data_IF_489162450914
#
_entry.id   IF_489162450914
#
_cell.length_a   1.000
_cell.length_b   1.000
_cell.length_c   1.000
_cell.angle_alpha   90.00
_cell.angle_beta   90.00
_cell.angle_gamma   90.00
#
_symmetry.space_group_name_H-M   'P 1'
#
loop_
_entity.id
_entity.type
_entity.pdbx_description
1 polymer ?
#
# COMPACT_ATOMS: atom_id res chain seq x y z
N UNK A 1 48.81 9.47 -25.90
CA UNK A 1 50.26 8.79 -26.10
C UNK A 1 50.29 7.88 -27.12
N UNK A 2 50.47 8.27 -28.56
CA UNK A 2 51.01 7.31 -29.76
C UNK A 2 51.97 6.44 -29.29
N UNK A 3 51.44 5.18 -30.38
CA UNK A 3 52.40 4.52 -31.15
C UNK A 3 51.67 3.30 -31.71
N UNK A 4 51.94 3.73 -32.97
CA UNK A 4 52.39 3.74 -34.42
C UNK A 4 53.09 2.68 -34.54
N UNK A 5 52.99 2.31 -35.77
CA UNK A 5 53.91 1.32 -36.78
C UNK A 5 54.55 -0.24 -36.40
N UNK A 6 54.29 -1.16 -37.71
CA UNK A 6 54.69 -1.10 -38.70
C UNK A 6 54.64 -1.98 -39.75
N UNK A 7 54.25 -1.77 -40.75
CA UNK A 7 54.31 -2.69 -42.44
C UNK A 7 55.49 -3.12 -42.64
N UNK A 8 55.53 -3.91 -43.24
CA UNK A 8 56.51 -4.00 -44.78
C UNK A 8 56.05 -5.72 -45.49
N UNK A 9 56.59 -5.36 -46.94
CA UNK A 9 55.88 -7.10 -47.45
C UNK A 9 57.02 -7.71 -48.28
N UNK A 10 56.49 -8.97 -48.84
CA UNK A 10 57.40 -9.33 -49.81
C UNK A 10 56.34 -9.93 -51.25
N UNK A 11 56.81 -9.40 -52.11
CA UNK A 11 56.58 -10.14 -53.33
C UNK A 11 57.92 -10.75 -53.91
N UNK A 12 57.89 -10.67 -55.52
CA UNK A 12 58.46 -11.87 -55.77
C UNK A 12 59.30 -12.30 -56.04
N UNK A 13 59.94 -13.11 -57.33
CA UNK A 13 60.41 -13.01 -58.40
C UNK A 13 59.97 -14.24 -59.74
N UNK A 14 59.05 -13.66 -60.42
CA UNK A 14 59.57 -14.19 -62.10
C UNK A 14 60.95 -14.89 -62.33
N UNK A 15 60.75 -15.74 -63.61
CA UNK A 15 62.11 -16.15 -64.59
C UNK A 15 61.11 -17.04 -65.29
N UNK A 16 60.94 -16.63 -66.62
CA UNK A 16 61.17 -17.54 -67.57
C UNK A 16 62.45 -18.00 -68.50
N UNK A 17 61.99 -19.18 -68.62
CA UNK A 17 62.71 -19.63 -69.79
C UNK A 17 61.93 -20.58 -70.81
N UNK A 18 62.33 -20.54 -71.79
CA UNK A 18 61.77 -21.34 -73.09
C UNK A 18 62.71 -22.45 -73.60
N UNK A 19 62.47 -23.24 -74.06
CA UNK A 19 63.40 -24.17 -75.14
C UNK A 19 62.15 -25.00 -75.82
N UNK A 20 62.21 -25.33 -76.61
CA UNK A 20 61.46 -26.10 -78.26
C UNK A 20 62.10 -27.46 -78.23
N UNK A 21 61.32 -27.73 -78.86
CA UNK A 21 61.86 -28.88 -79.45
C UNK A 21 62.46 -30.38 -79.23
N UNK A 22 61.88 -31.51 -79.43
CA UNK A 22 61.18 -32.21 -80.97
C UNK A 22 60.46 -33.83 -80.70
N UNK A 23 59.65 -33.98 -81.61
CA UNK A 23 59.14 -35.62 -81.97
C UNK A 23 59.87 -36.73 -81.56
N UNK A 24 59.65 -37.86 -81.20
CA UNK A 24 59.14 -38.79 -82.45
C UNK A 24 58.20 -39.79 -81.57
N UNK A 25 57.25 -40.35 -81.66
CA UNK A 25 56.56 -41.97 -82.78
C UNK A 25 56.24 -43.26 -81.10
N UNK A 26 55.10 -42.95 -80.74
CA UNK A 26 54.59 -44.37 -81.03
C UNK A 26 55.01 -45.32 -80.16
N UNK A 27 54.48 -46.78 -79.90
CA UNK A 27 52.72 -46.59 -79.18
C UNK A 27 52.91 -47.71 -77.81
N UNK A 28 51.29 -47.99 -77.82
CA UNK A 28 50.64 -48.94 -76.93
C UNK A 28 50.58 -48.82 -75.43
N UNK A 29 49.54 -48.89 -75.58
CA UNK A 29 48.43 -49.59 -74.87
C UNK A 29 48.43 -49.35 -73.68
N UNK A 30 47.48 -49.77 -72.62
CA UNK A 30 46.53 -50.52 -72.52
C UNK A 30 45.21 -50.02 -71.45
N UNK A 31 44.59 -50.31 -71.11
CA UNK A 31 42.81 -50.01 -71.10
C UNK A 31 42.49 -50.54 -69.19
N UNK A 32 43.73 -49.76 -68.53
CA UNK A 32 43.40 -49.31 -67.53
C UNK A 32 42.85 -48.15 -66.94
N UNK A 33 42.52 -47.79 -67.88
CA UNK A 33 42.06 -45.77 -67.00
C UNK A 33 40.52 -45.78 -67.02
N UNK A 34 40.01 -47.16 -67.54
CA UNK A 34 38.09 -47.09 -67.45
C UNK A 34 37.58 -47.45 -66.07
N UNK A 35 38.40 -48.15 -65.15
CA UNK A 35 38.01 -48.85 -63.81
C UNK A 35 38.71 -48.19 -62.73
N UNK A 36 39.25 -46.92 -63.22
CA UNK A 36 39.84 -46.38 -62.12
C UNK A 36 38.71 -44.60 -62.57
N UNK A 37 38.92 -44.50 -63.08
CA UNK A 37 37.42 -43.79 -63.56
C UNK A 37 36.08 -43.77 -63.36
N UNK A 38 35.73 -44.81 -63.63
CA UNK A 38 34.63 -45.61 -63.12
C UNK A 38 34.56 -45.37 -61.67
N UNK A 39 35.68 -45.86 -60.64
CA UNK A 39 36.03 -46.14 -59.13
C UNK A 39 35.78 -44.34 -58.59
N UNK A 40 36.53 -43.45 -59.55
CA UNK A 40 36.49 -42.40 -58.94
C UNK A 40 35.48 -41.69 -59.45
N UNK A 41 34.95 -41.90 -60.76
CA UNK A 41 33.59 -41.33 -60.42
C UNK A 41 32.09 -42.05 -59.63
N UNK A 42 32.30 -43.02 -59.56
CA UNK A 42 31.20 -43.35 -58.02
C UNK A 42 31.85 -43.23 -56.84
N UNK A 43 32.55 -42.79 -56.46
CA UNK A 43 33.39 -42.56 -54.93
C UNK A 43 33.10 -40.85 -55.18
N UNK A 44 33.04 -40.30 -55.91
CA UNK A 44 32.79 -38.53 -56.05
C UNK A 44 31.14 -38.37 -55.82
N UNK A 45 30.53 -39.32 -56.72
CA UNK A 45 28.85 -39.14 -56.87
C UNK A 45 28.25 -39.30 -54.98
N UNK A 46 28.75 -40.49 -54.85
CA UNK A 46 28.75 -41.08 -53.32
C UNK A 46 29.00 -40.11 -52.40
N UNK A 47 30.09 -39.02 -52.27
CA UNK A 47 30.50 -37.92 -51.71
C UNK A 47 29.70 -37.13 -51.83
N UNK A 48 29.24 -36.46 -52.94
CA UNK A 48 28.21 -35.37 -53.45
C UNK A 48 27.06 -35.69 -52.47
N UNK A 49 26.38 -37.15 -52.89
CA UNK A 49 25.27 -37.77 -52.02
C UNK A 49 25.35 -37.74 -50.52
N UNK A 50 26.38 -38.35 -49.89
CA UNK A 50 26.85 -37.84 -48.87
C UNK A 50 26.79 -36.49 -48.18
N UNK A 51 27.44 -35.74 -48.75
CA UNK A 51 28.05 -34.13 -48.70
C UNK A 51 26.06 -33.46 -48.61
N UNK A 52 25.52 -34.08 -49.86
CA UNK A 52 24.16 -33.76 -49.77
C UNK A 52 23.46 -33.43 -48.41
N UNK A 53 22.79 -35.11 -48.00
CA UNK A 53 22.50 -35.55 -47.40
C UNK A 53 23.15 -34.73 -45.59
N UNK A 54 23.84 -34.44 -45.33
CA UNK A 54 24.59 -34.07 -44.65
C UNK A 54 24.51 -32.33 -44.02
N UNK A 55 24.39 -31.78 -45.62
CA UNK A 55 23.78 -30.31 -45.84
C UNK A 55 22.49 -30.17 -45.96
N UNK A 56 21.33 -31.34 -45.88
CA UNK A 56 20.26 -31.22 -46.01
C UNK A 56 19.91 -31.10 -44.55
N UNK A 57 20.55 -32.43 -43.98
CA UNK A 57 20.67 -32.69 -42.15
C UNK A 57 20.95 -31.22 -41.50
N UNK A 58 21.92 -30.16 -41.82
CA UNK A 58 22.11 -29.22 -40.89
C UNK A 58 21.49 -28.15 -41.20
N UNK A 59 20.78 -28.07 -42.64
CA UNK A 59 19.93 -26.86 -42.90
C UNK A 59 18.42 -27.34 -42.24
N UNK A 60 17.92 -28.46 -41.67
CA UNK A 60 16.56 -28.93 -41.03
C UNK A 60 17.21 -28.62 -39.76
N UNK A 61 18.13 -28.69 -38.99
CA UNK A 61 18.49 -28.60 -37.66
C UNK A 61 18.59 -27.24 -37.36
N UNK A 62 19.27 -26.32 -38.23
CA UNK A 62 19.78 -24.83 -38.41
C UNK A 62 18.37 -23.82 -38.35
N UNK A 63 17.25 -24.38 -39.03
CA UNK A 63 15.76 -24.09 -39.47
C UNK A 63 15.34 -24.24 -38.18
N UNK A 64 15.31 -25.81 -37.73
CA UNK A 64 14.70 -26.01 -36.19
C UNK A 64 15.35 -24.94 -34.92
N UNK A 65 16.40 -25.09 -35.10
CA UNK A 65 17.34 -23.61 -34.43
C UNK A 65 16.81 -22.46 -34.04
N UNK A 66 16.50 -21.87 -35.92
CA UNK A 66 15.90 -20.39 -35.88
C UNK A 66 14.50 -20.28 -35.65
N UNK A 67 13.72 -21.34 -35.99
CA UNK A 67 12.47 -21.76 -34.88
C UNK A 67 12.00 -21.47 -34.15
N UNK A 68 12.75 -22.12 -33.25
CA UNK A 68 12.90 -22.14 -31.37
C UNK A 68 13.97 -20.93 -30.87
N UNK A 69 14.42 -20.41 -31.80
CA UNK A 69 14.61 -18.74 -31.44
C UNK A 69 13.78 -17.78 -31.11
N UNK A 70 13.08 -17.97 -32.86
CA UNK A 70 12.37 -16.69 -33.15
C UNK A 70 10.88 -16.96 -32.39
N UNK A 71 10.45 -18.00 -32.35
CA UNK A 71 9.34 -18.34 -31.39
C UNK A 71 9.29 -18.75 -29.55
N UNK A 72 10.86 -18.77 -29.23
CA UNK A 72 10.85 -18.47 -27.88
C UNK A 72 11.22 -17.11 -27.91
N UNK A 73 11.84 -16.21 -28.76
CA UNK A 73 11.97 -14.82 -28.20
C UNK A 73 10.57 -13.74 -28.43
N UNK A 74 9.58 -14.44 -29.24
CA UNK A 74 8.21 -13.85 -29.81
C UNK A 74 7.13 -14.77 -28.63
N UNK A 75 7.45 -15.65 -27.78
CA UNK A 75 6.57 -16.14 -26.91
C UNK A 75 7.30 -15.29 -25.08
N UNK A 76 8.34 -15.12 -25.53
CA UNK A 76 8.77 -14.71 -23.79
C UNK A 76 8.75 -13.04 -24.14
N UNK A 77 8.88 -12.40 -25.47
CA UNK A 77 8.38 -10.82 -25.23
C UNK A 77 6.63 -11.13 -25.24
N UNK A 78 5.31 -11.76 -25.89
CA UNK A 78 4.42 -11.96 -25.27
C UNK A 78 4.55 -11.86 -24.36
N UNK A 79 4.47 -13.23 -23.27
CA UNK A 79 5.38 -13.31 -21.83
C UNK A 79 5.05 -12.16 -21.31
N UNK A 80 6.39 -11.68 -21.51
CA UNK A 80 6.64 -10.38 -20.63
C UNK A 80 5.68 -9.15 -21.42
N UNK A 81 5.32 -9.00 -21.87
CA UNK A 81 4.52 -8.22 -22.19
C UNK A 81 3.26 -8.23 -21.69
N UNK A 82 2.56 -9.27 -21.35
CA UNK A 82 1.29 -9.80 -20.45
C UNK A 82 1.51 -9.75 -19.65
N UNK A 83 2.79 -10.44 -18.55
CA UNK A 83 2.78 -10.41 -17.26
C UNK A 83 3.52 -8.49 -17.05
N UNK A 84 3.98 -7.89 -18.11
CA UNK A 84 4.19 -6.57 -18.00
C UNK A 84 2.69 -5.90 -18.45
N UNK A 85 1.56 -6.29 -18.71
CA UNK A 85 0.22 -5.79 -18.85
C UNK A 85 -0.27 -6.14 -17.97
N UNK A 86 -0.22 -7.73 -17.36
CA UNK A 86 -0.80 -7.86 -15.75
C UNK A 86 -0.03 -7.64 -14.70
N UNK A 87 1.01 -6.85 -14.95
CA UNK A 87 1.58 -6.75 -13.84
C UNK A 87 1.62 -5.09 -14.41
N UNK A 88 0.18 -4.59 -14.43
CA UNK A 88 0.11 -3.09 -14.33
C UNK A 88 0.32 -3.07 -12.48
N UNK A 89 1.76 -2.31 -12.71
CA UNK A 89 2.64 -2.09 -11.74
C UNK A 89 1.76 -1.56 -10.28
N UNK A 90 1.37 -2.28 -9.73
CA UNK A 90 0.17 -1.81 -8.47
C UNK A 90 1.00 -1.00 -7.82
N UNK A 91 0.52 0.62 -8.34
CA UNK A 91 1.25 1.41 -7.87
C UNK A 91 1.14 1.33 -6.41
N UNK A 92 2.16 1.70 -5.13
CA UNK A 92 2.70 1.49 -3.68
C UNK A 92 1.59 2.47 -3.43
N UNK A 93 0.99 1.89 -2.03
CA UNK A 93 0.35 3.17 -1.80
C UNK A 93 1.03 4.22 -1.11
N UNK A 94 0.70 5.30 -1.18
CA UNK A 94 2.03 6.31 -1.14
C UNK A 94 1.40 6.74 0.45
N UNK A 95 3.15 7.58 1.21
CA UNK A 95 2.91 7.56 2.09
C UNK A 95 1.69 8.78 2.85
N UNK A 96 2.33 8.49 3.72
CA UNK A 96 1.20 10.03 4.88
C UNK A 96 1.83 10.46 5.64
N UNK A 97 1.84 11.79 5.97
CA UNK A 97 2.80 12.81 6.79
C UNK A 97 1.84 13.54 7.49
N UNK A 98 3.06 14.06 8.83
CA UNK A 98 2.15 14.91 9.20
C UNK A 98 2.64 16.38 8.88
N UNK A 99 2.50 17.69 9.15
CA UNK A 99 2.82 19.17 8.84
C UNK A 99 3.96 19.56 8.75
N UNK A 100 4.88 18.74 9.02
CA UNK A 100 6.25 19.21 9.20
C UNK A 100 7.25 17.74 7.99
N UNK A 101 6.51 16.70 7.60
CA UNK A 101 7.11 15.48 6.79
C UNK A 101 7.09 14.57 7.92
N UNK A 102 6.73 14.44 9.05
CA UNK A 102 7.44 13.22 9.62
C UNK A 102 6.19 12.16 9.20
N UNK A 103 6.61 10.87 8.94
CA UNK A 103 6.09 9.76 8.62
C UNK A 103 5.04 9.63 9.49
N UNK A 104 3.75 9.26 8.95
CA UNK A 104 3.04 8.35 9.73
C UNK A 104 2.38 7.08 9.61
N UNK A 105 2.69 7.07 7.82
CA UNK A 105 2.15 5.62 7.29
C UNK A 105 2.89 5.01 6.46
N UNK A 106 3.59 4.09 6.04
CA UNK A 106 4.37 4.01 4.76
C UNK A 106 4.05 2.75 4.15
N UNK A 107 4.15 2.17 3.04
CA UNK A 107 4.06 0.34 2.57
C UNK A 107 5.80 -0.20 2.20
N UNK A 108 5.94 -0.65 2.93
CA UNK A 108 7.03 -1.62 3.17
C UNK A 108 6.52 -2.61 2.09
N UNK A 109 7.78 -3.02 1.05
CA UNK A 109 7.49 -4.62 0.51
C UNK A 109 7.82 -5.86 1.64
N UNK A 110 7.23 -6.78 1.05
CA UNK A 110 7.27 -8.10 1.45
C UNK A 110 7.09 -9.05 0.58
N UNK A 111 7.23 -9.88 1.09
CA UNK A 111 6.87 -11.35 0.72
C UNK A 111 5.59 -12.30 1.24
N UNK A 112 4.54 -12.77 0.55
CA UNK A 112 3.50 -13.91 1.36
C UNK A 112 4.33 -15.12 0.44
N UNK A 113 4.01 -16.21 0.96
CA UNK A 113 4.33 -17.38 1.05
C UNK A 113 2.50 -18.20 0.90
N UNK A 114 2.79 -18.64 -1.03
CA UNK A 114 1.30 -19.31 -1.24
C UNK A 114 2.48 -20.92 -1.87
N UNK A 115 1.86 -21.91 -1.42
CA UNK A 115 2.08 -23.15 -2.34
C UNK A 115 1.03 -23.68 -3.54
N UNK A 116 1.39 -24.11 -4.55
CA UNK A 116 0.60 -25.12 -5.30
C UNK A 116 0.64 -26.56 -4.77
N UNK A 117 -0.39 -27.06 -4.03
CA UNK A 117 -0.16 -28.54 -3.53
C UNK A 117 -0.33 -29.53 -4.64
N UNK A 118 -0.61 -29.12 -5.70
CA UNK A 118 -0.44 -30.53 -7.06
C UNK A 118 1.06 -30.34 -7.23
N UNK A 119 2.10 -29.32 -6.97
CA UNK A 119 3.50 -29.39 -7.04
C UNK A 119 4.50 -30.32 -5.46
N UNK A 120 3.61 -30.14 -4.43
CA UNK A 120 3.91 -30.89 -3.55
C UNK A 120 4.12 -32.48 -3.32
N UNK A 121 5.30 -32.95 -3.27
CA UNK A 121 5.28 -34.36 -2.81
C UNK A 121 4.80 -34.83 -1.89
N UNK A 122 5.10 -34.57 -0.55
CA UNK A 122 4.39 -34.70 0.73
C UNK A 122 4.06 -33.71 1.62
N UNK A 123 3.14 -33.77 1.65
CA UNK A 123 2.37 -32.64 2.65
C UNK A 123 2.26 -32.55 4.01
N UNK A 124 2.60 -33.92 4.42
CA UNK A 124 2.60 -34.32 5.35
C UNK A 124 4.39 -33.76 6.05
N UNK A 125 5.23 -34.14 5.61
CA UNK A 125 7.32 -33.84 5.83
C UNK A 125 7.17 -32.36 5.54
N UNK A 126 6.05 -31.94 4.27
CA UNK A 126 6.19 -30.22 4.31
C UNK A 126 5.68 -29.38 5.10
N UNK A 127 4.19 -29.96 5.90
CA UNK A 127 3.92 -29.38 6.96
C UNK A 127 4.70 -29.74 7.95
N UNK A 128 5.41 -30.27 8.56
CA UNK A 128 6.44 -30.94 9.63
C UNK A 128 7.55 -29.83 9.46
N UNK A 129 8.39 -29.38 8.72
CA UNK A 129 9.43 -28.76 8.06
C UNK A 129 8.87 -26.96 8.07
N UNK A 130 7.69 -26.84 7.76
CA UNK A 130 6.79 -25.14 7.68
C UNK A 130 6.56 -25.27 9.51
N UNK A 131 6.17 -26.03 10.02
CA UNK A 131 6.03 -25.66 11.26
C UNK A 131 6.97 -25.41 12.25
N UNK A 132 8.33 -26.06 11.65
CA UNK A 132 9.73 -25.47 12.72
C UNK A 132 9.74 -23.81 12.39
N UNK A 133 9.10 -23.48 10.49
CA UNK A 133 9.45 -21.93 11.10
C UNK A 133 8.50 -21.17 10.94
N UNK A 134 7.28 -22.00 11.58
CA UNK A 134 6.16 -20.91 11.55
C UNK A 134 5.43 -21.36 12.70
N UNK A 135 5.81 -21.74 13.94
CA UNK A 135 5.73 -22.30 15.33
C UNK A 135 4.41 -21.93 16.20
N UNK A 136 3.70 -20.74 15.20
CA UNK A 136 1.87 -20.36 15.88
C UNK A 136 1.24 -20.69 14.96
N UNK A 137 1.38 -21.26 13.61
CA UNK A 137 0.92 -22.23 12.91
C UNK A 137 0.69 -23.77 12.82
N UNK A 138 -0.94 -24.07 13.08
CA UNK A 138 -1.37 -25.09 13.60
C UNK A 138 -0.57 -26.15 12.16
N UNK A 139 -0.02 -26.89 12.79
CA UNK A 139 0.48 -28.40 11.52
C UNK A 139 -0.21 -28.89 10.83
N UNK A 140 -1.76 -28.94 11.42
CA UNK A 140 -2.76 -30.40 10.81
C UNK A 140 -3.65 -29.13 9.89
N UNK A 141 -3.85 -27.70 10.12
CA UNK A 141 -3.84 -26.94 9.32
C UNK A 141 -2.96 -26.77 7.99
N UNK A 142 -1.67 -26.44 8.39
CA UNK A 142 -0.73 -26.45 7.14
C UNK A 142 -0.42 -27.87 6.43
N UNK A 143 -0.91 -29.09 6.52
CA UNK A 143 -1.12 -29.89 5.99
C UNK A 143 -2.51 -30.08 5.58
N UNK A 144 -3.47 -29.59 5.49
CA UNK A 144 -4.62 -29.70 5.24
C UNK A 144 -4.34 -29.25 3.65
N UNK A 145 -3.94 -27.57 3.98
CA UNK A 145 -3.54 -26.70 2.75
C UNK A 145 -3.12 -27.31 1.65
N UNK A 146 -1.63 -28.29 2.09
CA UNK A 146 -0.88 -28.44 1.03
C UNK A 146 -1.21 -29.40 0.51
N UNK A 147 -2.57 -30.26 1.13
CA UNK A 147 -3.12 -31.38 0.60
C UNK A 147 -4.76 -31.32 -0.23
N UNK A 148 -4.78 -29.71 0.10
CA UNK A 148 -5.76 -29.38 -0.65
C UNK A 148 -5.75 -29.75 -2.62
N UNK A 149 -6.95 -29.94 -3.09
CA UNK A 149 -6.96 -29.84 -4.57
C UNK A 149 -6.98 -28.83 -5.51
N UNK A 150 -6.41 -27.49 -4.95
CA UNK A 150 -5.94 -26.64 -5.14
C UNK A 150 -5.26 -26.41 -6.46
N UNK A 151 -4.82 -25.28 -6.98
CA UNK A 151 -3.62 -24.75 -7.71
C UNK A 151 -2.57 -23.57 -7.01
N UNK A 152 -3.59 -22.88 -6.07
CA UNK A 152 -3.16 -21.86 -5.18
C UNK A 152 -3.94 -22.09 -3.65
N UNK A 153 -2.73 -21.68 -2.69
CA UNK A 153 -3.19 -21.29 -1.28
C UNK A 153 -2.54 -20.65 -0.24
N UNK A 154 -2.81 -19.81 -0.10
CA UNK A 154 -2.00 -18.86 1.09
C UNK A 154 -1.63 -19.95 2.28
N UNK A 155 -0.52 -19.83 2.73
CA UNK A 155 0.06 -20.56 3.67
C UNK A 155 0.39 -18.92 4.84
N UNK A 156 1.07 -18.53 4.11
CA UNK A 156 1.47 -17.23 5.46
C UNK A 156 1.29 -15.57 4.66
N UNK A 157 1.22 -14.52 5.28
CA UNK A 157 1.33 -13.35 4.32
C UNK A 157 2.28 -12.51 5.21
N UNK A 158 2.47 -11.43 4.24
CA UNK A 158 3.66 -10.43 5.12
C UNK A 158 4.97 -10.76 5.46
N UNK A 159 5.59 -12.03 5.00
CA UNK A 159 6.86 -12.45 5.88
C UNK A 159 8.02 -11.51 5.74
N UNK A 160 8.78 -11.59 7.10
CA UNK A 160 10.21 -10.82 7.10
C UNK A 160 11.19 -11.72 6.13
N UNK A 161 12.34 -10.58 5.76
CA UNK A 161 13.44 -11.02 4.75
C UNK A 161 14.05 -12.59 5.61
N UNK A 162 14.35 -12.44 6.69
CA UNK A 162 14.90 -13.50 7.54
C UNK A 162 13.58 -14.78 7.39
N UNK A 163 12.63 -14.74 7.35
CA UNK A 163 10.98 -15.82 7.46
C UNK A 163 11.02 -16.34 6.22
N UNK A 164 11.43 -14.98 5.44
CA UNK A 164 11.23 -15.74 3.77
C UNK A 164 12.55 -16.76 3.26
N UNK A 165 13.73 -16.33 3.68
CA UNK A 165 15.11 -16.88 3.79
C UNK A 165 15.15 -18.15 4.09
N UNK A 166 14.23 -18.45 5.56
CA UNK A 166 14.50 -19.61 6.00
C UNK A 166 13.20 -20.74 5.41
N UNK A 167 12.33 -19.93 4.95
CA UNK A 167 11.32 -21.04 4.05
C UNK A 167 11.94 -21.54 2.72
N UNK A 168 13.00 -20.53 2.83
CA UNK A 168 13.39 -20.91 1.05
C UNK A 168 14.28 -22.13 1.07
N UNK A 169 15.19 -21.85 2.46
CA UNK A 169 16.22 -23.16 2.73
C UNK A 169 15.62 -24.28 3.24
N UNK A 170 14.72 -24.66 2.99
CA UNK A 170 13.31 -25.65 3.28
C UNK A 170 13.90 -26.74 1.63
N UNK A 171 13.83 -25.81 0.87
CA UNK A 171 13.89 -26.36 -0.62
C UNK A 171 12.92 -27.22 -1.01
N UNK A 172 11.45 -26.89 -0.77
CA UNK A 172 10.32 -27.84 -0.36
C UNK A 172 9.74 -27.42 -1.74
N UNK A 173 8.96 -27.71 -2.94
CA UNK A 173 8.79 -28.02 -4.33
C UNK A 173 7.07 -27.27 -4.26
N UNK A 174 6.76 -26.86 -4.63
CA UNK A 174 5.49 -26.11 -5.09
C UNK A 174 5.11 -24.98 -3.46
N UNK A 175 6.18 -24.45 -3.25
CA UNK A 175 6.28 -23.46 -2.87
C UNK A 175 6.67 -22.38 -3.64
N UNK A 176 6.14 -20.74 -3.24
CA UNK A 176 6.05 -20.07 -3.85
C UNK A 176 5.97 -18.60 -3.26
N UNK A 177 6.86 -17.19 -3.48
CA UNK A 177 6.55 -16.37 -3.21
C UNK A 177 5.90 -15.18 -3.94
N UNK A 178 5.14 -14.48 -3.68
CA UNK A 178 4.22 -13.39 -4.16
C UNK A 178 5.16 -11.93 -3.55
N UNK A 179 5.30 -11.10 -4.24
CA UNK A 179 5.77 -9.61 -3.72
C UNK A 179 4.10 -9.07 -3.00
N UNK A 180 4.63 -8.67 -2.16
CA UNK A 180 3.43 -7.98 -1.53
C UNK A 180 3.65 -6.90 -0.75
N UNK A 181 2.92 -5.64 -0.58
CA UNK A 181 2.94 -4.48 0.62
C UNK A 181 2.51 -4.70 1.51
N UNK A 182 2.76 -4.45 2.82
CA UNK A 182 2.87 -4.43 4.53
C UNK A 182 2.33 -2.56 4.65
N UNK A 183 0.92 -2.34 4.97
CA UNK A 183 1.38 -0.84 5.21
C UNK A 183 1.91 -0.74 6.71
N UNK A 184 2.49 0.25 7.68
CA UNK A 184 3.37 0.16 8.82
C UNK A 184 3.15 1.65 9.06
N UNK A 185 2.50 1.66 10.50
CA UNK A 185 2.44 2.98 11.25
C UNK A 185 3.66 3.09 12.12
N UNK A 186 4.69 3.81 12.11
CA UNK A 186 5.56 3.95 13.01
C UNK A 186 5.69 4.38 14.50
N UNK A 187 4.09 5.21 14.25
CA UNK A 187 3.94 6.00 15.46
C UNK A 187 2.75 5.63 16.20
N UNK A 188 2.57 3.86 15.68
CA UNK A 188 1.40 3.13 16.36
C UNK A 188 0.23 3.61 16.92
N UNK A 189 -0.39 3.84 17.95
CA UNK A 189 -1.76 4.02 18.63
C UNK A 189 -1.96 5.69 18.62
N UNK A 190 -0.67 6.45 18.45
CA UNK A 190 -0.79 7.79 18.73
C UNK A 190 -1.33 8.41 17.38
N UNK A 191 -1.79 7.68 16.64
CA UNK A 191 -2.32 7.92 15.10
C UNK A 191 -3.37 7.59 14.74
N UNK A 192 -3.64 6.29 15.55
CA UNK A 192 -4.67 5.35 15.34
C UNK A 192 -5.95 5.53 14.74
N UNK A 193 -6.76 6.36 15.51
CA UNK A 193 -8.22 7.12 15.08
C UNK A 193 -8.28 8.10 13.92
N UNK A 194 -7.04 9.36 13.52
CA UNK A 194 -6.80 9.49 13.06
C UNK A 194 -6.49 9.10 11.51
N UNK A 195 -5.60 7.98 11.38
CA UNK A 195 -5.47 7.84 10.41
C UNK A 195 -5.99 6.46 10.00
N UNK A 196 -7.04 5.52 10.59
CA UNK A 196 -7.36 4.39 10.70
C UNK A 196 -6.55 3.25 10.40
N UNK A 197 -6.99 2.39 9.47
CA UNK A 197 -6.38 0.91 9.35
C UNK A 197 -6.93 0.80 8.02
N UNK A 198 -5.58 -0.19 7.51
CA UNK A 198 -6.01 -1.09 6.22
C UNK A 198 -6.07 -2.48 6.43
N UNK A 199 -7.26 -3.04 5.24
CA UNK A 199 -6.71 -4.49 5.26
C UNK A 199 -5.62 -5.24 5.05
N UNK A 200 -5.20 -6.39 5.09
CA UNK A 200 -4.15 -6.70 4.46
C UNK A 200 -3.89 -7.16 3.12
N UNK A 201 -4.92 -6.66 2.52
CA UNK A 201 -4.81 -6.62 0.70
C UNK A 201 -4.48 -4.83 0.21
N UNK A 202 -4.32 -3.94 1.40
CA UNK A 202 -3.71 -2.68 1.45
C UNK A 202 -5.43 -1.68 1.07
N UNK A 203 -6.12 -2.10 1.32
CA UNK A 203 -7.52 -1.40 1.17
C UNK A 203 -7.92 -0.76 2.42
N UNK A 204 -8.27 0.60 2.57
CA UNK A 204 -8.46 1.33 3.24
C UNK A 204 -9.75 1.13 4.19
N UNK A 205 -9.26 0.98 5.25
CA UNK A 205 -11.04 0.43 6.36
C UNK A 205 -11.57 1.91 6.73
N UNK A 206 -11.07 2.71 7.57
CA UNK A 206 -11.51 3.33 8.02
C UNK A 206 -10.54 4.92 8.29
N UNK A 207 -10.83 6.28 9.24
CA UNK A 207 -9.96 7.11 9.09
C UNK A 207 -9.69 7.67 7.79
N UNK A 208 -8.46 8.45 7.68
CA UNK A 208 -7.94 9.12 6.16
C UNK A 208 -7.29 7.85 5.72
N UNK A 209 -6.80 6.64 5.90
CA UNK A 209 -6.98 5.51 5.08
C UNK A 209 -8.07 5.12 4.30
N UNK A 210 -9.20 5.25 4.96
CA UNK A 210 -10.48 4.68 4.15
C UNK A 210 -10.81 5.89 3.39
N UNK A 211 -10.89 7.30 3.55
CA UNK A 211 -11.47 8.71 3.18
C UNK A 211 -11.10 8.51 1.54
N UNK A 212 -9.41 8.45 1.97
CA UNK A 212 -8.58 8.85 0.90
C UNK A 212 -7.82 7.39 -0.02
N UNK A 213 -8.66 6.36 0.61
CA UNK A 213 -8.38 5.38 -0.45
C UNK A 213 -7.86 5.30 -1.32
N UNK A 214 -8.94 5.99 -2.38
CA UNK A 214 -8.73 5.68 -4.06
C UNK A 214 -7.38 6.82 -4.35
N UNK A 215 -7.27 7.95 -3.88
CA UNK A 215 -5.78 8.94 -4.20
C UNK A 215 -4.88 8.38 -3.43
N UNK A 216 -4.72 7.65 -2.25
CA UNK A 216 -3.33 7.12 -1.95
C UNK A 216 -2.91 5.55 -2.80
N UNK A 217 -4.03 4.88 -3.34
CA UNK A 217 -3.47 3.98 -4.46
C UNK A 217 -3.63 4.64 -6.04
N UNK A 218 -3.56 5.62 -6.30
CA UNK A 218 -3.52 6.04 -8.01
C UNK A 218 -2.24 7.56 -7.89
N UNK A 219 -1.50 7.67 -6.86
CA UNK A 219 -0.67 8.80 -6.83
C UNK A 219 0.81 7.97 -5.94
N UNK A 220 1.76 8.76 -6.42
CA UNK A 220 3.14 7.98 -5.55
C UNK A 220 3.17 9.61 -4.48
N UNK A 221 2.78 10.36 -5.10
CA UNK A 221 3.19 11.98 -4.14
C UNK A 221 2.11 11.57 -2.41
N UNK A 222 3.30 11.65 -1.68
CA UNK A 222 2.54 11.31 -0.33
C UNK A 222 1.35 12.38 0.03
N UNK A 223 0.62 12.28 1.14
CA UNK A 223 -0.71 13.04 1.58
C UNK A 223 -0.04 13.72 2.95
N UNK A 224 0.46 15.02 3.12
CA UNK A 224 0.95 15.77 4.22
C UNK A 224 -0.67 16.16 4.46
N UNK A 225 -1.04 15.58 6.25
CA UNK A 225 -2.08 16.46 6.88
C UNK A 225 -1.54 17.68 7.83
N UNK A 226 -2.54 17.96 8.27
CA UNK A 226 -2.42 19.27 9.38
C UNK A 226 -1.99 18.94 10.64
N UNK A 227 -1.97 17.27 10.78
CA UNK A 227 -1.53 16.81 11.79
C UNK A 227 -0.15 17.17 12.51
N UNK A 228 -0.14 17.34 13.60
CA UNK A 228 1.34 17.57 14.31
C UNK A 228 1.73 16.07 15.66
N UNK A 229 2.51 15.48 15.28
CA UNK A 229 2.81 14.57 16.26
C UNK A 229 3.27 14.58 17.47
N UNK A 230 3.73 16.10 17.91
CA UNK A 230 4.46 16.35 18.72
C UNK A 230 3.32 16.74 19.38
N UNK A 231 2.17 17.47 19.77
CA UNK A 231 1.17 17.88 19.58
C UNK A 231 -0.33 16.78 19.89
N UNK A 232 0.02 15.78 19.11
CA UNK A 232 -0.77 14.68 18.83
C UNK A 232 -0.30 13.48 20.34
N UNK A 233 0.62 13.31 20.55
CA UNK A 233 1.41 12.70 21.50
C UNK A 233 1.63 13.28 23.18
N UNK A 234 1.82 14.75 23.23
CA UNK A 234 1.16 15.88 24.35
C UNK A 234 -0.46 15.30 24.55
N UNK A 235 -1.28 15.57 23.71
CA UNK A 235 -2.86 15.66 23.62
C UNK A 235 -2.85 13.75 24.40
N UNK A 236 -2.44 12.90 23.77
CA UNK A 236 -2.65 11.48 24.19
C UNK A 236 -2.06 11.20 25.57
N UNK A 237 -1.30 11.93 25.72
CA UNK A 237 -0.39 11.87 27.22
C UNK A 237 -1.31 12.15 28.53
N UNK A 238 -1.81 13.04 28.21
CA UNK A 238 -2.54 14.31 29.11
C UNK A 238 -4.06 13.78 29.54
N UNK A 239 -4.62 13.42 28.01
CA UNK A 239 -6.13 12.59 28.31
C UNK A 239 -6.09 11.02 28.65
N UNK A 240 -4.40 10.30 28.58
CA UNK A 240 -4.22 8.98 29.37
C UNK A 240 -4.23 9.45 31.20
N UNK A 241 -3.93 10.73 31.24
CA UNK A 241 -3.57 10.95 32.57
C UNK A 241 -4.64 11.07 33.07
N UNK A 242 -5.43 11.90 32.72
CA UNK A 242 -7.13 12.81 32.99
C UNK A 242 -8.02 11.23 33.25
N UNK A 243 -8.22 10.32 32.13
CA UNK A 243 -8.97 9.24 32.10
C UNK A 243 -8.42 8.60 33.97
N UNK A 244 -6.85 8.13 34.10
CA UNK A 244 -7.01 7.61 35.26
C UNK A 244 -7.07 8.51 36.49
N UNK A 245 -6.80 9.91 36.47
CA UNK A 245 -7.18 10.46 37.89
C UNK A 245 -8.69 10.84 38.37
N UNK A 246 -9.63 10.46 36.81
CA UNK A 246 -11.25 10.59 36.95
C UNK A 246 -11.81 9.47 36.62
N UNK A 247 -10.85 8.00 36.47
CA UNK A 247 -11.37 6.66 36.48
C UNK A 247 -12.43 7.03 35.21
N UNK A 248 -12.10 7.67 34.48
CA UNK A 248 -13.38 7.90 33.02
C UNK A 248 -13.17 6.67 32.09
N UNK A 249 -14.04 5.99 31.59
CA UNK A 249 -14.12 4.88 30.71
C UNK A 249 -13.55 5.02 29.26
N UNK A 250 -13.53 6.72 29.04
CA UNK A 250 -12.71 7.09 27.41
C UNK A 250 -12.68 8.90 27.65
N UNK A 251 -11.99 8.85 26.56
CA UNK A 251 -11.37 10.20 26.68
C UNK A 251 -11.45 10.50 25.13
N UNK A 252 -11.69 12.34 25.03
CA UNK A 252 -11.09 12.37 23.28
C UNK A 252 -11.12 14.15 23.38
N UNK A 253 -10.01 14.37 22.52
CA UNK A 253 -9.34 15.68 22.58
C UNK A 253 -9.14 16.05 20.90
N UNK A 254 -9.52 17.30 20.62
CA UNK A 254 -8.57 17.97 19.36
C UNK A 254 -8.12 18.66 19.89
N UNK A 255 -7.32 19.28 19.04
CA UNK A 255 -6.69 20.94 18.97
C UNK A 255 -6.30 21.18 17.51
N UNK A 256 -6.84 22.40 17.43
CA UNK A 256 -7.55 22.87 16.32
C UNK A 256 -6.49 24.38 16.18
N UNK A 257 -5.84 25.11 15.19
CA UNK A 257 -6.21 26.09 15.00
C UNK A 257 -7.37 27.02 14.84
N UNK A 258 -7.20 28.24 15.64
CA UNK A 258 -8.91 28.77 15.10
C UNK A 258 -8.97 29.67 14.49
N UNK A 259 -7.88 30.40 13.44
CA UNK A 259 -7.83 30.87 12.86
C UNK A 259 -8.52 30.13 11.02
N UNK A 260 -7.89 29.06 10.95
CA UNK A 260 -7.55 28.30 9.87
C UNK A 260 -8.48 27.19 9.99
N UNK A 261 -9.28 26.40 11.01
CA UNK A 261 -9.73 25.24 11.22
C UNK A 261 -9.18 24.16 10.72
N UNK A 262 -7.34 24.44 11.10
CA UNK A 262 -6.72 22.89 10.78
C UNK A 262 -6.55 22.33 11.92
N UNK A 263 -6.70 20.72 11.76
CA UNK A 263 -6.66 20.05 13.27
C UNK A 263 -5.22 19.50 13.40
N UNK A 264 -4.74 19.98 14.54
CA UNK A 264 -3.39 20.05 15.05
C UNK A 264 -3.45 18.42 15.72
N UNK A 265 -4.25 17.79 16.19
CA UNK A 265 -4.32 16.78 17.49
C UNK A 265 -5.39 16.22 17.31
N UNK A 266 -5.98 15.02 16.84
CA UNK A 266 -7.04 14.44 17.08
C UNK A 266 -6.53 13.05 18.11
N UNK A 267 -7.02 13.12 19.64
CA UNK A 267 -7.25 11.89 19.87
C UNK A 267 -8.48 11.23 20.52
N UNK A 268 -8.59 10.33 20.21
CA UNK A 268 -9.88 9.32 20.72
C UNK A 268 -9.25 7.91 21.63
N UNK A 269 -9.42 7.86 23.30
CA UNK A 269 -9.12 6.46 23.71
C UNK A 269 -10.17 6.07 24.36
N UNK A 270 -9.80 4.41 24.69
CA UNK A 270 -9.11 4.18 24.29
C UNK A 270 -8.90 3.67 22.71
N UNK A 271 -7.44 3.53 22.69
CA UNK A 271 -7.30 3.38 21.63
C UNK A 271 -6.42 2.12 20.82
N UNK A 272 -6.42 2.09 19.71
CA UNK A 272 -5.94 0.59 19.19
C UNK A 272 -4.25 0.53 18.52
N UNK A 273 -3.94 -0.31 18.37
CA UNK A 273 -2.29 -0.64 17.26
C UNK A 273 -2.65 -0.79 16.01
N UNK A 274 -2.59 0.34 14.85
CA UNK A 274 -3.42 0.03 13.52
C UNK A 274 -2.07 -0.97 12.98
N UNK A 275 -1.04 -1.25 12.95
CA UNK A 275 -0.15 -2.01 12.88
C UNK A 275 -0.63 -3.76 13.45
N UNK A 276 -1.75 -4.16 14.00
CA UNK A 276 -2.26 -4.85 14.70
C UNK A 276 -4.00 -4.64 14.87
N UNK A 277 -4.39 -5.08 13.52
CA UNK A 277 -5.70 -4.63 13.05
C UNK A 277 -6.78 -5.48 14.10
N UNK A 278 -6.49 -6.31 14.89
CA UNK A 278 -7.45 -7.24 15.79
C UNK A 278 -7.62 -6.47 17.09
N UNK A 279 -6.79 -5.38 17.27
CA UNK A 279 -6.94 -4.65 18.83
C UNK A 279 -7.62 -3.41 18.18
N UNK A 280 -8.43 -3.28 17.16
CA UNK A 280 -9.33 -2.37 16.50
C UNK A 280 -10.83 -2.60 16.95
N UNK A 281 -11.12 -4.14 17.37
CA UNK A 281 -12.30 -4.51 18.04
C UNK A 281 -12.85 -3.89 19.07
N UNK A 282 -14.05 -3.52 18.71
CA UNK A 282 -15.13 -3.63 20.13
C UNK A 282 -14.96 -1.66 20.61
N UNK A 283 -14.85 -1.67 21.96
CA UNK A 283 -14.85 -0.23 22.15
C UNK A 283 -13.39 0.82 21.82
N UNK A 284 -12.25 -0.21 21.75
CA UNK A 284 -10.84 0.87 21.65
C UNK A 284 -10.95 1.42 19.47
N UNK A 285 -11.87 0.39 18.81
CA UNK A 285 -12.15 0.86 17.41
C UNK A 285 -12.90 2.25 17.23
N UNK A 286 -14.08 2.57 18.13
CA UNK A 286 -14.85 3.49 18.32
C UNK A 286 -13.89 4.95 18.56
N UNK A 287 -14.09 5.85 17.18
CA UNK A 287 -13.76 7.05 17.05
C UNK A 287 -14.96 8.08 17.91
N UNK A 288 -14.31 8.06 19.26
CA UNK A 288 -15.15 9.04 20.18
C UNK A 288 -15.21 10.82 19.64
N UNK A 289 -14.07 11.33 18.53
CA UNK A 289 -14.14 12.35 18.11
C UNK A 289 -14.96 12.29 17.05
N UNK A 290 -14.86 11.75 16.07
CA UNK A 290 -16.24 12.13 14.81
C UNK A 290 -17.78 11.16 15.28
N UNK A 291 -17.42 10.07 15.92
CA UNK A 291 -18.88 9.04 16.30
C UNK A 291 -19.46 9.25 17.51
N UNK A 292 -18.80 9.57 18.82
CA UNK A 292 -19.24 10.10 19.68
C UNK A 292 -20.36 10.83 19.68
N UNK A 293 -21.71 10.89 20.42
CA UNK A 293 -22.44 11.85 20.88
C UNK A 293 -22.43 12.06 22.31
N UNK A 294 -22.79 13.03 22.33
CA UNK A 294 -22.88 13.70 23.66
C UNK A 294 -23.60 15.09 24.20
N UNK A 295 -23.80 14.89 25.31
CA UNK A 295 -24.83 16.63 25.47
C UNK A 295 -23.78 17.40 25.82
N UNK A 296 -23.54 18.35 25.04
CA UNK A 296 -22.89 19.53 25.68
C UNK A 296 -22.92 20.49 26.50
N UNK A 297 -24.41 20.12 27.39
CA UNK A 297 -24.55 20.58 28.32
C UNK A 297 -24.39 22.47 28.27
N UNK A 298 -23.71 22.98 29.01
CA UNK A 298 -23.35 24.16 29.53
C UNK A 298 -22.61 24.93 27.97
N UNK A 299 -21.93 24.30 27.26
CA UNK A 299 -21.41 24.90 26.43
C UNK A 299 -21.92 25.07 25.25
N UNK A 300 -23.43 24.92 24.92
CA UNK A 300 -24.33 25.33 23.94
C UNK A 300 -24.49 26.56 24.77
N UNK A 301 -24.47 27.58 25.79
CA UNK A 301 -24.77 28.49 25.72
C UNK A 301 -23.78 29.94 25.06
N UNK A 302 -22.75 29.15 25.02
CA UNK A 302 -21.59 30.07 24.00
C UNK A 302 -22.21 30.24 22.80
N UNK A 303 -23.07 29.44 22.13
CA UNK A 303 -23.70 29.29 20.79
C UNK A 303 -24.93 30.75 21.16
N UNK A 304 -25.56 29.76 22.29
CA UNK A 304 -26.94 31.04 22.39
C UNK A 304 -26.50 32.84 22.70
N UNK A 305 -25.23 33.04 23.30
CA UNK A 305 -24.95 33.92 23.32
C UNK A 305 -24.06 34.71 22.57
N UNK A 306 -23.53 34.03 21.79
CA UNK A 306 -23.01 34.22 19.93
C UNK A 306 -23.96 34.30 19.01
N UNK A 307 -25.52 33.50 18.97
CA UNK A 307 -26.92 33.75 18.00
C UNK A 307 -27.21 35.16 18.72
N UNK A 308 -27.32 35.78 20.03
CA UNK A 308 -28.37 36.68 20.28
C UNK A 308 -27.47 38.11 20.28
N UNK A 309 -25.67 37.87 20.48
CA UNK A 309 -25.00 39.33 19.69
C UNK A 309 -25.13 39.14 18.55
N UNK A 310 -24.53 38.32 17.98
CA UNK A 310 -24.33 38.54 16.18
C UNK A 310 -25.32 38.91 15.71
N UNK A 311 -27.36 38.67 15.96
CA UNK A 311 -28.44 38.74 15.64
C UNK A 311 -28.98 40.21 16.23
N UNK A 312 -28.03 40.93 16.81
CA UNK A 312 -28.20 42.13 17.67
C UNK A 312 -29.21 42.14 18.45
N UNK A 313 -30.35 41.22 18.90
CA UNK A 313 -31.13 40.87 19.97
C UNK A 313 -30.14 41.06 21.48
N UNK A 314 -29.61 41.22 21.35
CA UNK A 314 -28.37 41.65 22.96
C UNK A 314 -27.35 41.98 22.80
N UNK A 315 -26.99 42.84 23.62
CA UNK A 315 -25.47 43.13 23.29
C UNK A 315 -25.14 43.16 24.87
N UNK A 316 -23.63 43.40 25.17
CA UNK A 316 -23.17 42.73 26.00
C UNK A 316 -23.47 43.48 26.97
N UNK A 317 -23.87 44.62 27.53
CA UNK A 317 -24.42 45.45 28.73
C UNK A 317 -25.61 45.17 29.07
N UNK A 318 -26.68 44.46 28.19
CA UNK A 318 -27.79 44.42 28.75
C UNK A 318 -28.10 42.92 29.38
N UNK A 319 -29.04 43.09 30.36
CA UNK A 319 -29.11 42.54 31.72
C UNK A 319 -30.21 41.70 31.77
N UNK A 320 -30.18 40.48 32.43
CA UNK A 320 -31.47 39.38 31.95
C UNK A 320 -31.69 39.11 33.55
N UNK A 321 -33.28 39.11 33.70
CA UNK A 321 -33.98 39.04 35.13
C UNK A 321 -33.36 37.30 35.42
N UNK A 322 -32.97 36.74 36.33
CA UNK A 322 -32.50 35.26 36.60
C UNK A 322 -32.82 34.91 38.41
N UNK A 323 -34.02 36.23 38.70
CA UNK A 323 -34.13 35.99 40.05
C UNK A 323 -34.93 35.07 40.02
N UNK A 324 -35.70 34.55 39.62
CA UNK A 324 -36.89 33.49 39.27
C UNK A 324 -36.93 32.48 38.46
N UNK A 325 -36.56 31.20 38.86
CA UNK A 325 -37.20 30.19 37.43
C UNK A 325 -38.05 30.22 36.41
N UNK A 326 -37.95 30.41 35.09
CA UNK A 326 -39.11 30.82 34.43
C UNK A 326 -39.88 29.29 34.34
N UNK A 327 -40.70 29.37 33.60
CA UNK A 327 -41.62 28.07 33.01
C UNK A 327 -42.04 28.09 32.11
N UNK A 328 -41.74 26.98 31.07
CA UNK A 328 -42.13 27.29 29.28
C UNK A 328 -42.64 25.80 29.63
N UNK A 329 -44.60 26.06 28.92
CA UNK A 329 -44.67 24.68 28.79
C UNK A 329 -44.60 24.23 30.07
N UNK A 330 -44.63 22.66 30.00
CA UNK A 330 -44.31 21.63 31.13
C UNK A 330 -43.14 22.08 31.81
N UNK A 331 -41.87 22.37 31.15
CA UNK A 331 -40.65 22.47 32.10
C UNK A 331 -40.47 23.78 32.54
N UNK A 332 -39.98 23.52 33.76
CA UNK A 332 -39.18 25.05 34.99
C UNK A 332 -37.67 24.75 34.60
N UNK A 333 -37.13 25.80 34.44
CA UNK A 333 -35.69 25.98 33.65
C UNK A 333 -35.81 27.19 34.97
N UNK A 334 -34.12 26.52 35.73
CA UNK A 334 -33.95 26.78 36.88
C UNK A 334 -32.14 27.17 36.96
N UNK A 335 -31.54 27.96 37.83
CA UNK A 335 -30.29 28.13 37.52
C UNK A 335 -29.62 26.75 39.00
N UNK A 336 -28.73 26.13 38.54
CA UNK A 336 -27.97 25.19 39.25
C UNK A 336 -27.69 25.59 40.68
N UNK A 337 -26.54 27.10 40.41
CA UNK A 337 -26.38 27.56 41.70
C UNK A 337 -26.65 29.42 41.23
N UNK A 338 -27.95 29.71 41.88
CA UNK A 338 -28.71 30.69 41.43
C UNK A 338 -28.32 32.03 42.35
N UNK A 339 -27.83 32.92 41.56
CA UNK A 339 -27.66 33.89 42.13
C UNK A 339 -28.66 35.20 42.32
N UNK A 340 -30.17 34.88 41.89
CA UNK A 340 -31.09 35.71 42.27
C UNK A 340 -31.04 37.16 41.85
N UNK A 341 -30.63 37.83 40.83
CA UNK A 341 -30.34 38.72 40.49
C UNK A 341 -30.69 38.91 39.32
N UNK A 342 -30.42 40.25 38.67
CA UNK A 342 -29.99 40.40 37.22
C UNK A 342 -28.86 40.18 36.86
N UNK A 343 -28.63 39.73 35.51
CA UNK A 343 -27.10 39.25 34.92
C UNK A 343 -27.42 39.86 33.90
N UNK A 344 -25.95 40.10 33.88
CA UNK A 344 -25.37 40.54 32.43
C UNK A 344 -24.97 39.70 31.20
N UNK A 345 -25.13 39.94 29.89
CA UNK A 345 -24.38 38.74 29.37
C UNK A 345 -23.23 37.86 29.41
N UNK A 346 -22.09 38.76 30.14
CA UNK A 346 -21.26 37.83 30.50
C UNK A 346 -21.27 37.13 31.24
N UNK A 347 -21.94 37.78 32.50
CA UNK A 347 -22.18 37.10 33.82
C UNK A 347 -23.06 35.48 33.62
N UNK A 348 -24.06 35.33 32.90
CA UNK A 348 -24.71 34.23 32.16
C UNK A 348 -23.58 33.55 32.05
N UNK A 349 -22.44 34.02 31.20
CA UNK A 349 -21.89 32.76 30.51
C UNK A 349 -20.79 32.56 31.90
N UNK A 350 -20.38 33.33 32.57
CA UNK A 350 -19.60 33.28 34.36
C UNK A 350 -20.15 32.69 35.09
N UNK A 351 -21.25 32.30 35.58
CA UNK A 351 -22.19 31.91 35.91
C UNK A 351 -22.86 30.82 35.84
N UNK A 352 -22.64 30.46 34.44
CA UNK A 352 -23.85 29.29 33.61
C UNK A 352 -25.51 29.55 34.05
N UNK A 353 -25.64 30.42 34.41
CA UNK A 353 -27.20 30.78 33.74
C UNK A 353 -27.76 29.68 32.80
N UNK A 354 -28.55 29.08 33.46
CA UNK A 354 -29.66 28.48 32.84
C UNK A 354 -30.87 29.28 32.20
N UNK A 355 -31.29 30.23 33.46
CA UNK A 355 -32.70 31.38 33.23
C UNK A 355 -31.84 32.42 31.91
N UNK A 356 -30.80 32.75 32.66
CA UNK A 356 -30.42 34.09 31.58
C UNK A 356 -30.20 33.50 30.09
N UNK A 357 -29.40 32.41 29.74
CA UNK A 357 -29.49 31.82 28.64
C UNK A 357 -30.70 31.38 27.97
N UNK A 358 -31.72 30.43 28.24
CA UNK A 358 -33.15 30.30 28.04
C UNK A 358 -33.69 32.00 28.01
N UNK A 359 -33.10 32.60 28.33
CA UNK A 359 -34.18 34.20 28.05
C UNK A 359 -33.63 34.69 26.69
N UNK A 360 -32.07 34.86 26.53
CA UNK A 360 -31.45 35.02 25.19
C UNK A 360 -32.05 34.33 24.01
N UNK A 361 -32.27 32.90 24.38
CA UNK A 361 -32.56 32.31 23.08
C UNK A 361 -34.23 32.39 22.70
N UNK A 362 -34.87 32.81 23.84
CA UNK A 362 -36.23 33.15 23.44
C UNK A 362 -36.07 34.29 22.46
N UNK A 363 -35.48 35.41 22.88
CA UNK A 363 -35.52 36.83 22.14
C UNK A 363 -34.90 36.18 20.66
N UNK A 364 -33.87 35.84 20.30
CA UNK A 364 -33.24 34.74 18.93
C UNK A 364 -34.60 34.54 18.38
N UNK A 365 -35.01 33.53 19.22
CA UNK A 365 -36.38 33.18 18.15
C UNK A 365 -36.75 32.16 17.97
N UNK A 366 -37.46 31.00 17.38
CA UNK A 366 -37.03 29.54 16.53
C UNK A 366 -36.77 29.76 15.39
N UNK A 367 -36.71 30.53 14.67
CA UNK A 367 -36.42 30.93 13.34
C UNK A 367 -34.72 31.18 13.06
N UNK A 368 -34.36 32.06 14.39
CA UNK A 368 -33.09 32.86 14.60
C UNK A 368 -32.19 31.66 15.05
N UNK A 369 -32.95 30.96 15.59
CA UNK A 369 -31.78 30.03 16.17
C UNK A 369 -31.47 28.41 14.84
N UNK A 370 -32.69 28.13 14.34
CA UNK A 370 -32.37 27.77 13.38
C UNK A 370 -31.54 28.09 12.36
N UNK A 371 -31.39 29.13 11.61
CA UNK A 371 -30.70 29.89 10.60
C UNK A 371 -29.23 29.79 11.10
N UNK A 372 -29.05 29.93 12.28
CA UNK A 372 -27.96 30.08 12.80
C UNK A 372 -27.23 28.97 13.42
N UNK A 373 -27.70 27.92 13.71
CA UNK A 373 -27.72 26.18 13.58
C UNK A 373 -27.36 25.54 12.39
N UNK A 374 -27.71 26.03 11.64
CA UNK A 374 -27.70 25.98 9.74
C UNK A 374 -26.20 26.57 9.50
N UNK A 375 -25.85 28.06 10.18
CA UNK A 375 -24.85 28.36 9.75
C UNK A 375 -23.40 27.60 10.28
N UNK A 376 -23.75 27.12 11.59
CA UNK A 376 -22.61 26.56 11.96
C UNK A 376 -22.58 24.99 11.71
N UNK A 377 -23.34 24.50 10.77
CA UNK A 377 -23.01 23.23 9.90
C UNK A 377 -23.93 22.40 10.99
N UNK A 378 -24.43 22.32 11.91
CA UNK A 378 -25.56 21.35 12.66
C UNK A 378 -26.67 21.37 12.59
N UNK A 379 -27.39 21.55 11.31
CA UNK A 379 -28.52 21.43 11.08
C UNK A 379 -28.06 21.11 9.40
N UNK A 380 -28.76 20.34 8.75
CA UNK A 380 -28.00 19.59 7.17
C UNK A 380 -29.55 20.95 6.46
#
# INVERSE_FOLDING_TARGET
MNFERLRHPFSPPESNVSVKETASEIPTHIKFEGIRRQALEIGRNRLLVTGALFTLAFAVVAGRLVELAVVEQAGEEARSSRIAATSKMRKVRSDITDRNGILLATSLPTASLYANPQHILDPKEAARKLARVFPNMDRSKIQAKLAAKKTFVWLQRNLTPKTQFSVNALGIPGLYFQRTERRVYPHGRIVAHALGLTNIDGQGLSGIEGYFDKSLRGTDEPIALSLDIRVQSILREELLKSMAEFRAIGAAGVVMDATNGEVQAMISLPDFNPNKPVTAAGIAGFNRVTKGVYEMGSTFKLFTAAMALDSGVARLRDRYDATKPIKISRFKISDYHAKNRWLSVPEIIVYSSNIGAAKMALEVGTAGQKKYLKRFGMLK
#
